data_IF_213215624189
#
_entry.id   IF_213215624189
#
_cell.length_a   1.000
_cell.length_b   1.000
_cell.length_c   1.000
_cell.angle_alpha   90.00
_cell.angle_beta   90.00
_cell.angle_gamma   90.00
#
_symmetry.space_group_name_H-M   'P 1'
#
loop_
_entity.id
_entity.type
_entity.pdbx_description
1 polymer ?
#
# COMPACT_ATOMS: atom_id res chain seq x y z
N UNK A 1 -8.68 9.20 17.28
CA UNK A 1 -9.96 8.60 16.46
C UNK A 1 -9.22 7.83 15.42
N UNK A 2 -8.83 6.82 15.34
CA UNK A 2 -7.97 6.12 14.27
C UNK A 2 -8.96 4.72 13.65
N UNK A 3 -10.20 4.89 14.04
CA UNK A 3 -10.56 3.70 13.55
C UNK A 3 -10.30 3.59 11.97
N UNK A 4 -10.34 3.74 11.02
CA UNK A 4 -9.70 3.68 9.21
C UNK A 4 -8.60 3.20 9.74
N UNK A 5 -7.57 3.84 10.45
CA UNK A 5 -6.01 3.21 10.47
C UNK A 5 -5.91 1.52 10.42
N UNK A 6 -6.70 1.08 11.93
CA UNK A 6 -6.56 0.21 12.44
C UNK A 6 -7.73 -0.75 12.01
N UNK A 7 -8.87 0.02 10.80
CA UNK A 7 -8.88 -1.07 9.90
C UNK A 7 -8.13 -1.73 8.63
N UNK A 8 -7.52 -0.58 8.04
CA UNK A 8 -6.27 -0.72 6.61
C UNK A 8 -5.46 -1.60 7.92
N UNK A 9 -5.00 -1.88 9.02
CA UNK A 9 -3.61 -2.68 9.28
C UNK A 9 -4.16 -3.86 9.68
N UNK A 10 -5.47 -3.72 10.14
CA UNK A 10 -6.56 -5.60 10.38
C UNK A 10 -6.75 -6.14 9.06
N UNK A 11 -7.06 -5.16 8.12
CA UNK A 11 -7.35 -6.02 6.59
C UNK A 11 -6.04 -6.19 5.62
N UNK A 12 -4.92 -5.35 5.76
CA UNK A 12 -3.87 -5.75 5.45
C UNK A 12 -2.78 -6.90 6.18
N UNK A 13 -3.04 -7.44 7.84
CA UNK A 13 -2.55 -8.39 8.29
C UNK A 13 -3.45 -9.83 8.17
N UNK A 14 -4.87 -9.37 7.51
CA UNK A 14 -5.37 -10.82 7.71
C UNK A 14 -5.19 -11.53 6.37
N UNK A 15 -4.83 -10.02 5.52
CA UNK A 15 -4.58 -10.83 3.57
C UNK A 15 -2.94 -11.59 3.72
N UNK A 16 -1.96 -11.36 4.15
CA UNK A 16 -0.94 -11.75 4.83
C UNK A 16 -1.19 -13.27 5.22
N UNK A 17 -2.10 -13.31 6.41
CA UNK A 17 -1.98 -14.54 6.97
C UNK A 17 -3.14 -15.31 6.05
N UNK A 18 -3.43 -15.27 4.72
CA UNK A 18 -4.22 -15.61 3.91
C UNK A 18 -5.83 -16.07 4.54
N UNK A 19 -6.18 -15.43 5.27
CA UNK A 19 -7.61 -15.38 6.08
C UNK A 19 -8.88 -15.94 4.91
N UNK A 20 -9.77 -16.63 5.52
CA UNK A 20 -10.71 -16.92 4.44
C UNK A 20 -11.33 -15.18 3.96
N UNK A 21 -12.13 -15.05 2.87
CA UNK A 21 -12.87 -13.71 2.62
C UNK A 21 -14.23 -13.63 3.85
N UNK A 22 -14.33 -14.09 4.16
CA UNK A 22 -15.45 -14.34 5.42
C UNK A 22 -14.98 -14.11 6.43
N UNK A 23 -13.91 -14.20 6.69
CA UNK A 23 -13.18 -13.47 7.89
C UNK A 23 -13.84 -12.25 8.29
N UNK A 24 -13.93 -12.15 9.31
CA UNK A 24 -14.76 -10.53 9.80
C UNK A 24 -13.88 -9.41 10.57
N UNK A 25 -14.11 -8.43 10.49
CA UNK A 25 -13.37 -7.28 10.70
C UNK A 25 -14.06 -6.59 12.21
N UNK A 26 -14.04 -6.02 12.96
CA UNK A 26 -15.15 -5.36 14.00
C UNK A 26 -14.70 -3.78 13.72
N UNK A 27 -15.62 -2.59 13.43
CA UNK A 27 -15.44 -1.44 13.36
C UNK A 27 -16.26 -1.12 14.41
N UNK A 28 -15.80 0.44 14.75
CA UNK A 28 -16.32 1.18 15.97
C UNK A 28 -16.48 2.71 15.49
N UNK A 29 -17.42 2.97 15.54
CA UNK A 29 -17.73 4.46 14.70
C UNK A 29 -19.19 5.05 15.57
N UNK A 30 -19.41 6.05 14.55
CA UNK A 30 -20.61 6.95 15.07
C UNK A 30 -22.02 6.53 14.12
N UNK A 31 -23.28 5.83 14.37
CA UNK A 31 -24.43 5.63 13.60
C UNK A 31 -24.87 7.43 13.17
N UNK A 32 -24.83 7.25 11.95
CA UNK A 32 -25.54 8.60 11.45
C UNK A 32 -26.92 8.18 11.43
N UNK A 33 -27.98 7.60 11.62
CA UNK A 33 -28.70 7.67 11.62
C UNK A 33 -29.51 8.07 13.36
N UNK A 34 -28.60 7.55 14.16
CA UNK A 34 -29.25 7.73 15.18
C UNK A 34 -28.03 8.57 16.23
N UNK A 35 -26.96 9.11 15.61
CA UNK A 35 -25.83 9.29 16.40
C UNK A 35 -25.26 9.21 17.82
N UNK A 36 -25.58 7.88 17.23
CA UNK A 36 -25.03 7.14 18.66
C UNK A 36 -23.46 6.45 18.46
N UNK A 37 -22.66 5.95 19.62
CA UNK A 37 -21.69 4.67 19.02
C UNK A 37 -21.99 3.58 18.70
N UNK A 38 -22.05 2.84 17.70
CA UNK A 38 -22.39 1.48 17.23
C UNK A 38 -21.30 1.27 16.78
N UNK A 39 -21.08 -0.01 16.47
CA UNK A 39 -19.57 -0.84 15.79
C UNK A 39 -20.91 -1.94 14.88
N UNK A 40 -19.81 -2.60 13.74
CA UNK A 40 -19.78 -2.99 12.78
C UNK A 40 -19.20 -4.45 12.52
N UNK A 41 -19.33 -5.55 12.40
CA UNK A 41 -18.90 -6.28 11.72
C UNK A 41 -19.14 -6.48 10.31
N UNK A 42 -17.98 -6.68 9.71
CA UNK A 42 -17.75 -6.90 7.99
C UNK A 42 -17.26 -7.75 7.88
N UNK A 43 -17.40 -8.82 7.10
CA UNK A 43 -16.31 -9.70 5.86
C UNK A 43 -15.29 -8.86 5.23
N UNK A 44 -14.27 -9.34 5.63
CA UNK A 44 -12.82 -8.87 4.46
C UNK A 44 -13.00 -8.98 3.37
N UNK A 45 -13.52 -9.78 3.00
CA UNK A 45 -13.96 -10.01 1.71
C UNK A 45 -14.56 -8.98 0.89
N UNK A 46 -15.66 -8.31 1.54
CA UNK A 46 -16.41 -6.94 1.01
C UNK A 46 -15.83 -5.93 1.12
N UNK A 47 -14.32 -5.39 1.98
CA UNK A 47 -13.32 -4.47 1.70
C UNK A 47 -12.41 -5.00 1.20
N UNK A 48 -11.92 -5.67 0.47
CA UNK A 48 -11.35 -5.86 -0.84
C UNK A 48 -11.52 -5.13 -2.05
N UNK A 49 -12.57 -5.33 -2.48
CA UNK A 49 -12.54 -4.01 -3.76
C UNK A 49 -12.06 -2.66 -3.55
N UNK A 50 -12.13 -2.31 -2.02
CA UNK A 50 -12.00 -1.15 -1.83
C UNK A 50 -10.53 -0.75 -2.16
N UNK A 51 -9.61 -1.47 -1.36
CA UNK A 51 -8.47 -2.14 -1.46
C UNK A 51 -7.80 -1.81 -2.88
N UNK A 52 -8.27 -3.13 -3.76
CA UNK A 52 -8.11 -3.39 -4.68
C UNK A 52 -8.00 -1.99 -5.50
N UNK A 53 -9.20 -1.31 -6.02
CA UNK A 53 -9.30 -0.03 -5.85
C UNK A 53 -8.34 1.19 -6.41
N UNK A 54 -7.46 1.48 -4.36
CA UNK A 54 -6.60 2.17 -4.51
C UNK A 54 -5.30 1.60 -4.78
N UNK A 55 -4.65 0.11 -5.11
CA UNK A 55 -3.49 -0.29 -4.95
C UNK A 55 -3.59 -0.41 -7.05
N UNK A 56 -4.50 -0.53 -7.39
CA UNK A 56 -5.00 -0.52 -8.90
C UNK A 56 -4.60 1.38 -9.26
N UNK A 57 -4.95 2.47 -8.70
CA UNK A 57 -4.59 4.20 -8.49
C UNK A 57 -3.78 4.03 -9.06
N UNK A 58 -2.55 3.44 -7.88
CA UNK A 58 -1.29 3.89 -7.63
C UNK A 58 -0.45 2.87 -9.00
N UNK A 59 -0.69 1.92 -9.02
CA UNK A 59 -0.34 1.02 -10.27
C UNK A 59 -0.09 1.63 -11.60
N UNK A 60 -1.48 2.40 -11.55
CA UNK A 60 -1.94 2.92 -13.19
C UNK A 60 -0.93 4.01 -13.28
N UNK A 61 -0.78 5.27 -11.91
CA UNK A 61 0.20 6.21 -11.76
C UNK A 61 1.75 5.80 -12.32
N UNK A 62 2.28 5.06 -11.87
CA UNK A 62 3.44 4.59 -12.03
C UNK A 62 3.44 3.63 -13.30
N UNK A 63 2.90 3.21 -14.14
CA UNK A 63 2.92 2.78 -15.40
C UNK A 63 2.65 4.19 -16.42
N UNK A 64 1.92 4.98 -16.34
CA UNK A 64 1.73 6.00 -16.75
C UNK A 64 2.99 7.52 -16.84
N UNK A 65 3.78 7.43 -15.59
CA UNK A 65 5.15 7.52 -15.50
C UNK A 65 6.44 7.52 -16.42
N UNK A 66 6.14 5.75 -16.32
CA UNK A 66 7.12 5.25 -16.73
C UNK A 66 6.75 5.30 -18.39
N UNK A 67 5.94 5.53 -19.28
CA UNK A 67 5.80 5.75 -19.86
C UNK A 67 5.94 7.16 -20.84
N UNK A 68 6.50 7.97 -19.80
CA UNK A 68 6.79 9.70 -20.43
C UNK A 68 8.40 9.37 -20.16
N UNK A 69 8.91 8.74 -19.86
CA UNK A 69 10.54 8.48 -19.47
C UNK A 69 11.10 8.53 -20.44
N UNK A 70 12.40 9.40 -20.72
CA UNK A 70 13.12 9.51 -22.00
C UNK A 70 14.06 7.72 -22.06
N UNK A 71 14.03 7.65 -23.62
CA UNK A 71 14.75 6.51 -23.84
C UNK A 71 16.15 6.14 -22.64
N UNK A 72 16.92 6.77 -22.53
CA UNK A 72 17.74 6.49 -21.95
C UNK A 72 18.04 6.47 -20.45
N UNK A 73 17.32 7.09 -19.87
CA UNK A 73 16.59 6.89 -18.42
C UNK A 73 15.72 5.55 -18.37
N UNK A 74 15.18 4.81 -19.34
CA UNK A 74 14.32 3.51 -19.15
C UNK A 74 15.01 2.11 -19.28
N UNK A 75 16.16 2.18 -19.65
CA UNK A 75 17.23 1.20 -19.60
C UNK A 75 17.87 1.16 -18.32
N UNK A 76 17.94 2.24 -17.91
CA UNK A 76 18.78 2.13 -15.79
C UNK A 76 17.62 1.49 -15.11
N UNK A 77 15.99 1.72 -15.69
CA UNK A 77 15.22 1.55 -14.46
C UNK A 77 14.64 -0.17 -14.94
N UNK A 78 14.95 -0.55 -16.38
CA UNK A 78 14.55 -2.02 -16.66
C UNK A 78 15.34 -2.67 -15.70
N UNK A 79 16.88 -1.87 -15.73
CA UNK A 79 18.13 -3.03 -15.11
C UNK A 79 17.86 -2.99 -13.67
N UNK A 80 17.91 -1.96 -12.72
CA UNK A 80 17.88 -1.50 -11.79
C UNK A 80 16.09 -2.04 -10.71
N UNK A 81 14.86 -1.84 -12.03
CA UNK A 81 13.70 -1.57 -10.91
C UNK A 81 13.42 -0.70 -10.21
N UNK A 82 12.69 -0.99 -9.52
CA UNK A 82 11.91 -0.01 -8.92
C UNK A 82 12.02 -0.08 -6.98
N UNK A 83 12.47 1.04 -6.08
CA UNK A 83 12.47 0.82 -4.75
C UNK A 83 11.33 1.11 -4.02
N UNK A 84 10.51 0.42 -3.63
CA UNK A 84 9.57 1.16 -2.71
C UNK A 84 9.81 1.53 -1.22
N UNK A 85 9.53 2.71 -0.96
CA UNK A 85 9.63 3.82 0.53
C UNK A 85 8.70 3.54 0.78
N UNK A 86 8.48 4.38 2.24
CA UNK A 86 7.29 4.69 3.32
C UNK A 86 6.66 3.67 4.09
N UNK A 87 5.89 4.25 4.80
CA UNK A 87 4.98 3.02 5.69
C UNK A 87 3.77 2.54 5.47
N UNK A 88 3.58 3.26 4.36
CA UNK A 88 2.52 2.36 3.16
C UNK A 88 3.11 1.17 2.23
N UNK A 89 4.58 1.12 1.89
CA UNK A 89 4.95 0.13 1.32
C UNK A 89 5.02 -1.27 2.01
N UNK A 90 5.40 -1.62 3.17
CA UNK A 90 5.19 -2.68 4.01
C UNK A 90 3.64 -3.47 3.80
N UNK A 91 2.75 -2.36 3.17
CA UNK A 91 1.47 -3.17 2.89
C UNK A 91 1.96 -3.95 1.64
N UNK A 92 2.09 -5.54 1.65
CA UNK A 92 2.82 -6.04 0.97
C UNK A 92 1.64 -6.78 -0.28
N UNK A 93 0.90 -5.68 -0.93
CA UNK A 93 0.11 -5.87 -2.08
C UNK A 93 0.25 -4.63 -2.87
N UNK A 94 1.23 -3.66 -2.64
CA UNK A 94 1.78 -2.64 -3.84
C UNK A 94 2.94 -3.53 -4.35
N UNK A 95 3.32 -3.83 -3.43
CA UNK A 95 4.86 -4.31 -4.52
C UNK A 95 4.38 -5.48 -5.25
N UNK A 96 3.68 -6.64 -5.37
CA UNK A 96 3.67 -7.72 -6.46
C UNK A 96 2.36 -6.78 -7.44
N UNK A 97 1.57 -5.92 -7.44
CA UNK A 97 0.42 -5.55 -7.97
C UNK A 97 1.52 -4.26 -9.17
N UNK A 98 2.32 -3.66 -8.53
CA UNK A 98 3.63 -2.74 -9.34
C UNK A 98 4.34 -4.06 -10.49
N UNK A 99 5.02 -4.83 -9.58
CA UNK A 99 5.92 -5.60 -10.49
C UNK A 99 5.35 -6.48 -11.64
N UNK A 100 3.47 -6.93 -11.41
CA UNK A 100 3.15 -7.11 -12.59
C UNK A 100 2.66 -6.27 -13.28
N UNK A 101 2.51 -5.24 -13.28
CA UNK A 101 1.74 -4.64 -14.19
C UNK A 101 2.85 -3.75 -15.10
N UNK A 102 4.16 -3.14 -14.70
CA UNK A 102 4.87 -3.29 -15.33
C UNK A 102 6.31 -3.46 -16.02
N UNK A 103 6.11 -5.30 -15.66
CA UNK A 103 7.06 -6.28 -15.50
C UNK A 103 8.25 -6.08 -15.09
N UNK A 104 8.81 -4.76 -13.94
CA UNK A 104 9.77 -4.53 -13.36
C UNK A 104 10.24 -5.34 -12.16
N UNK A 105 11.90 -5.74 -11.91
CA UNK A 105 11.63 -6.09 -10.25
C UNK A 105 11.31 -4.77 -9.72
N UNK A 106 10.74 -5.46 -8.60
CA UNK A 106 10.52 -4.37 -7.57
C UNK A 106 10.88 -4.89 -6.43
N UNK A 107 11.73 -4.17 -5.48
CA UNK A 107 12.15 -4.08 -4.24
C UNK A 107 11.55 -3.49 -2.90
N UNK A 108 11.71 -3.99 -1.64
CA UNK A 108 10.94 -2.51 -0.74
C UNK A 108 12.72 -3.06 -0.03
N UNK A 109 12.50 -1.48 0.21
CA UNK A 109 13.34 -0.96 1.19
C UNK A 109 13.16 -1.28 2.38
N UNK A 110 14.49 -1.84 3.01
CA UNK A 110 15.10 -2.90 4.34
C UNK A 110 14.31 -1.89 5.89
N UNK A 111 14.20 -0.33 5.97
CA UNK A 111 13.61 0.24 6.52
C UNK A 111 13.04 1.41 6.06
N UNK A 112 11.66 1.19 5.39
CA UNK A 112 10.92 1.29 4.17
C UNK A 112 10.37 2.52 5.09
N UNK A 113 10.24 2.39 5.97
CA UNK A 113 8.99 4.17 6.81
C UNK A 113 10.17 4.83 7.16
N UNK A 114 11.29 4.65 7.57
CA UNK A 114 12.34 5.81 7.78
C UNK A 114 13.33 6.23 6.65
N UNK A 115 12.54 5.84 5.37
CA UNK A 115 14.06 6.24 4.31
C UNK A 115 14.38 7.59 4.27
N UNK A 116 12.98 8.15 4.46
CA UNK A 116 13.28 9.91 4.04
C UNK A 116 14.01 10.22 5.07
N UNK A 117 14.05 10.36 6.30
CA UNK A 117 14.92 10.48 7.88
C UNK A 117 16.20 10.48 7.32
N UNK A 118 16.64 9.21 7.62
CA UNK A 118 17.64 8.39 7.26
C UNK A 118 18.32 8.78 5.91
N UNK A 119 17.54 9.41 4.83
CA UNK A 119 18.66 10.08 3.64
C UNK A 119 18.78 11.45 4.17
N UNK A 120 17.79 12.22 4.85
CA UNK A 120 18.06 13.19 5.39
C UNK A 120 19.53 13.57 6.23
N UNK A 121 19.50 12.86 7.43
CA UNK A 121 20.51 12.42 8.18
C UNK A 121 22.24 12.08 7.48
N UNK A 122 21.82 10.89 6.24
CA UNK A 122 22.99 11.13 5.33
C UNK A 122 23.70 12.22 5.23
N UNK A 123 22.50 12.95 4.03
CA UNK A 123 23.18 14.25 3.72
C UNK A 123 23.50 15.69 4.19
N UNK A 124 23.18 15.34 6.16
CA UNK A 124 23.81 16.54 6.71
C UNK A 124 24.91 16.54 7.48
N UNK A 125 25.30 14.95 7.65
CA UNK A 125 26.63 14.11 8.13
C UNK A 125 27.56 14.02 6.89
N UNK A 126 27.33 14.07 6.07
CA UNK A 126 28.43 14.58 4.98
C UNK A 126 28.47 15.63 4.37
#
# INVERSE_FOLDING_TARGET
MNTAEHAKRDIVRMLQDQAAPAATIRLKGRDLVNRLPAALELPIGDLLPVVEKHIAGITRMVVNLLGQISPELSRDIHDNGIVLTGGSAAINLVRPALAQATGLHVALASNSAYCVASGLQKALLH
#
